data_IF_651416921425
#
_entry.id   IF_651416921425
#
_cell.length_a   1.000
_cell.length_b   1.000
_cell.length_c   1.000
_cell.angle_alpha   90.00
_cell.angle_beta   90.00
_cell.angle_gamma   90.00
#
_symmetry.space_group_name_H-M   'P 1'
#
loop_
_entity.id
_entity.type
_entity.pdbx_description
1 polymer ?
#
# COMPACT_ATOMS: atom_id res chain seq x y z
N UNK A 1 27.04 1.19 -21.34
CA UNK A 1 26.76 -0.41 -20.74
C UNK A 1 26.07 -1.21 -21.97
N UNK A 2 26.38 -2.43 -21.97
CA UNK A 2 26.60 -3.55 -23.01
C UNK A 2 25.03 -4.48 -22.92
N UNK A 3 24.79 -5.10 -23.74
CA UNK A 3 23.34 -5.57 -23.89
C UNK A 3 23.54 -7.07 -22.41
N UNK A 4 22.57 -7.06 -21.45
CA UNK A 4 22.35 -7.48 -20.21
C UNK A 4 23.49 -7.14 -19.18
N UNK A 5 24.14 -6.01 -18.85
CA UNK A 5 24.70 -5.39 -18.21
C UNK A 5 23.64 -4.90 -16.97
N UNK A 6 23.85 -4.49 -15.55
CA UNK A 6 22.62 -4.06 -14.64
C UNK A 6 23.69 -2.94 -13.90
N UNK A 7 22.90 -1.64 -13.53
CA UNK A 7 23.30 -0.87 -13.26
C UNK A 7 22.49 -0.97 -11.56
N UNK A 8 22.82 -1.35 -10.25
CA UNK A 8 22.56 -0.69 -9.85
C UNK A 8 22.34 0.13 -9.01
N UNK A 9 21.79 1.55 -8.75
CA UNK A 9 21.39 2.71 -7.93
C UNK A 9 20.76 3.14 -6.92
N UNK A 10 21.49 2.81 -5.56
CA UNK A 10 21.06 3.40 -4.09
C UNK A 10 20.09 5.16 -4.67
N UNK A 11 19.05 5.06 -3.72
CA UNK A 11 18.41 6.61 -3.11
C UNK A 11 19.35 7.14 -3.15
N UNK A 12 19.27 8.55 -3.55
CA UNK A 12 20.50 10.01 -3.19
C UNK A 12 21.23 9.53 -4.03
N UNK A 13 21.49 9.22 -5.03
CA UNK A 13 22.76 8.87 -5.54
C UNK A 13 22.48 9.66 -7.05
N UNK A 14 22.99 10.66 -7.55
CA UNK A 14 23.13 11.79 -8.89
C UNK A 14 23.65 10.76 -9.78
N UNK A 15 22.70 10.66 -10.94
CA UNK A 15 23.37 9.70 -11.97
C UNK A 15 22.74 10.32 -13.36
N UNK A 16 23.33 10.16 -14.67
CA UNK A 16 23.15 10.53 -15.43
C UNK A 16 23.86 9.54 -16.55
N UNK A 17 22.64 9.35 -17.68
CA UNK A 17 23.19 8.48 -18.69
C UNK A 17 22.63 9.11 -20.34
N UNK A 18 23.15 8.59 -21.00
CA UNK A 18 23.24 8.84 -22.63
C UNK A 18 23.56 7.82 -23.81
N UNK A 19 22.73 7.79 -24.21
CA UNK A 19 22.85 6.75 -25.40
C UNK A 19 24.06 6.58 -26.34
N UNK A 20 24.50 6.09 -26.56
CA UNK A 20 26.07 6.10 -27.47
C UNK A 20 25.82 5.33 -28.98
N UNK A 21 24.72 4.53 -29.01
CA UNK A 21 24.11 3.91 -30.13
C UNK A 21 22.23 3.62 -30.08
N UNK A 22 21.67 3.55 -30.81
CA UNK A 22 20.05 2.97 -30.43
C UNK A 22 20.31 1.87 -29.52
N UNK A 23 19.95 2.30 -28.19
CA UNK A 23 19.56 1.22 -27.00
C UNK A 23 18.56 1.60 -25.93
N UNK A 24 17.60 0.57 -25.85
CA UNK A 24 17.18 0.27 -24.51
C UNK A 24 17.14 0.36 -22.83
N UNK A 25 16.56 0.70 -22.50
CA UNK A 25 16.81 0.51 -20.86
C UNK A 25 15.34 -0.17 -19.80
N UNK A 26 15.69 -0.74 -18.85
CA UNK A 26 14.97 -1.80 -18.40
C UNK A 26 15.13 -1.11 -17.01
N UNK A 27 14.43 0.22 -16.09
CA UNK A 27 14.33 0.75 -14.87
C UNK A 27 13.53 -0.20 -14.01
N UNK A 28 13.71 -1.10 -13.14
CA UNK A 28 13.62 -2.18 -12.00
C UNK A 28 13.33 -1.49 -10.80
N UNK A 29 12.55 -0.02 -10.51
CA UNK A 29 12.00 0.73 -9.55
C UNK A 29 12.20 0.11 -8.33
N UNK A 30 12.14 0.17 -6.96
CA UNK A 30 11.53 0.19 -5.70
C UNK A 30 10.93 1.18 -4.86
N UNK A 31 10.12 0.76 -4.22
CA UNK A 31 9.75 2.14 -3.21
C UNK A 31 9.63 1.36 -2.15
N UNK A 32 9.44 2.46 -1.10
CA UNK A 32 9.66 2.75 0.26
C UNK A 32 8.64 4.02 0.68
N UNK A 33 7.68 3.48 2.02
CA UNK A 33 7.36 4.78 2.09
C UNK A 33 7.57 5.59 2.90
N UNK A 34 7.26 6.60 3.21
CA UNK A 34 8.15 7.88 4.19
C UNK A 34 6.18 8.09 5.24
N UNK A 35 7.18 8.43 6.26
CA UNK A 35 6.32 8.96 7.69
C UNK A 35 5.10 9.27 7.31
N UNK A 36 4.44 10.10 6.42
CA UNK A 36 3.60 11.11 6.02
C UNK A 36 2.77 10.59 5.11
N UNK A 37 3.48 9.51 4.27
CA UNK A 37 2.21 8.47 3.95
C UNK A 37 1.76 7.13 4.81
N UNK A 38 2.34 7.23 5.69
CA UNK A 38 2.28 5.80 6.51
C UNK A 38 1.20 6.80 7.46
N UNK A 39 1.09 7.72 8.27
CA UNK A 39 0.40 8.24 8.93
C UNK A 39 -0.85 8.68 8.44
N UNK A 40 -0.69 9.43 7.29
CA UNK A 40 -2.19 10.01 6.63
C UNK A 40 -2.93 8.66 5.93
N UNK A 41 -2.20 7.47 5.66
CA UNK A 41 -3.21 5.83 4.76
C UNK A 41 -3.67 5.57 6.55
N UNK A 42 -2.88 5.30 7.46
CA UNK A 42 -3.82 4.99 8.79
C UNK A 42 -4.41 5.72 9.52
N UNK A 43 -4.61 7.14 9.09
CA UNK A 43 -5.99 7.85 9.46
C UNK A 43 -6.92 7.36 8.41
N UNK A 44 -6.79 7.70 7.50
CA UNK A 44 -8.16 7.30 6.53
C UNK A 44 -8.56 5.68 6.58
N UNK A 45 -8.04 5.16 7.12
CA UNK A 45 -8.24 3.55 7.69
C UNK A 45 -9.24 3.56 8.99
N UNK A 46 -8.39 4.31 10.16
CA UNK A 46 -9.24 4.84 11.03
C UNK A 46 -10.46 5.04 11.03
N UNK A 47 -10.57 6.60 10.13
CA UNK A 47 -11.45 6.90 9.65
C UNK A 47 -13.11 5.98 9.14
N UNK A 48 -12.20 5.19 8.48
CA UNK A 48 -13.63 4.50 7.33
C UNK A 48 -14.28 3.19 8.10
N UNK A 49 -13.27 2.69 9.17
CA UNK A 49 -13.36 1.85 10.23
C UNK A 49 -14.32 2.18 11.20
N UNK A 50 -14.38 3.63 11.62
CA UNK A 50 -14.90 3.97 13.18
C UNK A 50 -14.02 3.81 14.52
N UNK A 51 -12.22 3.21 14.05
CA UNK A 51 -11.78 2.83 15.56
C UNK A 51 -11.41 4.37 16.10
N UNK A 52 -11.06 3.92 17.27
CA UNK A 52 -10.32 4.64 18.03
C UNK A 52 -11.17 5.62 18.84
N UNK A 53 -13.02 5.55 19.00
CA UNK A 53 -13.91 5.93 19.95
C UNK A 53 -13.50 6.29 21.39
N UNK A 54 -12.70 5.75 22.14
CA UNK A 54 -12.06 6.52 22.76
C UNK A 54 -12.20 7.94 23.91
N UNK A 55 -12.46 8.57 24.15
CA UNK A 55 -12.54 9.59 24.69
C UNK A 55 -11.80 10.32 25.74
N UNK A 56 -10.82 10.87 25.64
CA UNK A 56 -9.90 11.49 26.71
C UNK A 56 -10.90 12.03 28.15
N UNK A 57 -10.45 11.40 29.08
CA UNK A 57 -10.93 11.16 30.26
C UNK A 57 -9.94 11.60 31.46
N UNK A 58 -10.28 12.34 32.12
CA UNK A 58 -9.37 13.23 33.43
C UNK A 58 -10.01 13.17 35.01
N UNK A 59 -10.19 12.21 35.12
CA UNK A 59 -10.77 12.29 36.97
C UNK A 59 -10.40 13.01 37.74
N UNK A 60 -8.83 12.67 37.50
CA UNK A 60 -7.67 13.31 38.78
C UNK A 60 -7.14 14.52 38.09
N UNK A 61 -7.94 15.35 37.86
CA UNK A 61 -7.19 16.96 36.94
C UNK A 61 -6.81 17.19 37.70
N UNK A 62 -5.44 17.49 37.63
CA UNK A 62 -4.29 18.00 38.59
C UNK A 62 -4.67 19.81 38.72
N UNK A 63 -4.29 20.45 39.80
CA UNK A 63 -4.45 21.86 40.29
C UNK A 63 -3.89 22.45 39.45
N UNK A 64 -3.46 23.99 38.37
CA UNK A 64 -2.84 24.45 37.49
C UNK A 64 -2.57 25.89 38.23
N UNK A 65 -1.45 26.59 37.82
CA UNK A 65 -1.44 28.02 38.58
C UNK A 65 -1.88 28.90 37.21
N UNK A 66 -2.32 28.87 36.00
CA UNK A 66 -2.91 29.83 35.49
C UNK A 66 -3.79 28.55 34.51
N UNK A 67 -5.47 28.71 34.64
CA UNK A 67 -6.35 28.19 34.07
C UNK A 67 -6.41 27.66 32.58
N UNK A 68 -5.68 28.50 31.74
CA UNK A 68 -5.79 28.39 30.46
C UNK A 68 -4.09 27.71 29.95
N UNK A 69 -3.19 27.28 30.74
CA UNK A 69 -2.41 26.08 30.93
C UNK A 69 -2.72 24.67 30.16
N UNK A 70 -2.36 23.86 29.36
CA UNK A 70 -2.09 22.84 28.83
C UNK A 70 -0.86 22.27 29.79
N UNK A 71 -1.12 20.83 30.69
CA UNK A 71 0.14 20.44 31.53
C UNK A 71 0.86 19.50 30.13
N UNK A 72 1.75 19.58 30.54
CA UNK A 72 2.78 18.32 29.80
C UNK A 72 1.84 17.17 29.96
N UNK A 73 1.59 16.64 31.41
CA UNK A 73 0.77 15.28 31.57
C UNK A 73 -0.74 15.08 30.51
N UNK A 74 -0.98 16.07 30.71
CA UNK A 74 -2.50 16.00 29.47
C UNK A 74 -1.62 15.72 27.73
N UNK A 75 -0.94 16.78 27.36
CA UNK A 75 -0.14 16.26 25.90
C UNK A 75 0.19 14.91 26.10
N UNK A 76 0.68 14.53 27.22
CA UNK A 76 1.65 12.73 27.13
C UNK A 76 0.42 12.22 27.16
N UNK A 77 -0.72 12.15 27.62
CA UNK A 77 -2.02 11.41 27.62
C UNK A 77 -2.65 11.23 26.68
N UNK A 78 -2.77 12.35 25.76
CA UNK A 78 -3.54 12.76 24.39
C UNK A 78 -2.11 12.09 23.45
N UNK A 79 -0.97 12.26 23.44
CA UNK A 79 0.00 11.85 22.62
C UNK A 79 -0.21 9.75 22.80
N UNK A 80 -0.24 9.62 23.83
CA UNK A 80 -0.54 8.09 24.73
C UNK A 80 -1.72 7.27 23.80
N UNK A 81 -2.81 8.08 23.33
CA UNK A 81 -3.93 7.41 23.01
C UNK A 81 -3.67 7.72 21.64
N UNK A 82 -3.06 8.07 21.04
CA UNK A 82 -2.88 7.82 19.31
C UNK A 82 -1.76 6.82 19.61
N UNK A 83 -0.97 6.82 20.24
CA UNK A 83 0.48 5.60 20.22
C UNK A 83 -0.31 4.34 20.69
N UNK A 84 -1.46 4.40 21.38
CA UNK A 84 -1.98 3.29 21.86
C UNK A 84 -2.94 2.47 20.23
N UNK A 85 -3.42 3.68 19.70
CA UNK A 85 -4.21 3.10 18.60
C UNK A 85 -3.20 2.73 17.66
N UNK A 86 -2.20 3.17 17.51
CA UNK A 86 -1.01 3.07 16.79
C UNK A 86 -0.54 1.80 16.71
N UNK A 87 -0.62 0.99 18.26
CA UNK A 87 -0.15 -0.27 18.74
C UNK A 87 -0.63 -1.23 19.19
N UNK A 88 -2.01 -1.24 18.42
CA UNK A 88 -3.14 -2.31 17.96
C UNK A 88 -2.68 -2.93 17.45
N UNK A 89 -1.88 -4.23 17.57
CA UNK A 89 -0.95 -5.11 16.30
C UNK A 89 -2.31 -5.96 15.43
N UNK A 90 -3.38 -5.58 15.32
CA UNK A 90 -4.08 -6.37 14.54
C UNK A 90 -5.07 -5.45 13.26
N UNK A 91 -4.97 -3.81 13.89
CA UNK A 91 -5.52 -3.07 13.06
C UNK A 91 -4.29 -2.70 12.25
N UNK A 92 -3.58 -2.63 12.82
CA UNK A 92 -1.82 -2.22 12.51
C UNK A 92 -1.72 -3.02 11.27
N UNK A 93 -1.52 -4.02 11.33
CA UNK A 93 -1.06 -5.21 10.29
C UNK A 93 -2.34 -5.70 9.29
N UNK A 94 -3.45 -5.47 9.52
CA UNK A 94 -4.22 -5.50 8.49
C UNK A 94 -4.53 -3.93 7.39
N UNK A 95 -4.45 -3.34 8.53
CA UNK A 95 -4.08 -1.54 7.34
C UNK A 95 -2.70 -1.81 6.73
N UNK A 96 -1.97 -2.25 7.07
CA UNK A 96 -0.34 -2.27 6.28
C UNK A 96 -0.57 -3.21 4.95
N UNK A 97 -1.00 -4.03 5.24
CA UNK A 97 -1.82 -4.93 4.30
C UNK A 97 -2.29 -4.65 3.10
N UNK A 98 -3.52 -3.91 3.72
CA UNK A 98 -4.21 -3.10 2.47
C UNK A 98 -3.32 -1.97 2.02
N UNK A 99 -2.95 -1.30 2.51
CA UNK A 99 -2.03 0.33 2.15
C UNK A 99 -0.95 -0.49 1.13
N UNK A 100 -0.17 -1.17 1.36
CA UNK A 100 1.08 -1.91 0.91
C UNK A 100 1.10 -2.52 -0.46
N UNK A 101 -0.53 -3.72 -0.56
CA UNK A 101 -0.33 -4.22 -1.67
C UNK A 101 -1.11 -3.74 -2.76
N UNK A 102 -1.25 -2.08 -2.25
CA UNK A 102 -2.03 -1.37 -3.44
C UNK A 102 -0.81 -0.95 -4.96
N UNK A 103 -1.37 -0.98 -5.93
CA UNK A 103 -0.43 -0.18 -7.07
C UNK A 103 -0.35 1.10 -6.66
N UNK A 104 1.00 1.58 -7.28
CA UNK A 104 1.19 3.01 -7.92
C UNK A 104 0.61 3.04 -9.19
N UNK A 105 0.52 2.12 -9.90
CA UNK A 105 0.11 2.71 -11.28
C UNK A 105 -1.11 1.77 -11.49
N UNK A 106 -1.85 2.65 -12.44
CA UNK A 106 -2.75 1.76 -13.30
C UNK A 106 -2.87 0.86 -13.44
N UNK A 107 -3.82 -0.32 -13.32
CA UNK A 107 -3.85 -1.71 -13.53
C UNK A 107 -4.80 -1.88 -14.54
N UNK A 108 -4.28 -2.38 -15.35
CA UNK A 108 -5.48 -3.42 -16.82
C UNK A 108 -6.49 -4.22 -15.96
N UNK A 109 -7.14 -3.68 -15.69
CA UNK A 109 -8.33 -4.19 -15.14
C UNK A 109 -9.19 -4.30 -16.15
N UNK A 110 -9.38 -5.64 -16.41
CA UNK A 110 -10.91 -6.03 -17.38
C UNK A 110 -11.63 -7.32 -16.90
N UNK A 111 -12.45 -6.82 -16.16
CA UNK A 111 -13.39 -7.95 -15.55
C UNK A 111 -14.22 -9.03 -17.12
N UNK A 112 -13.79 -10.04 -16.74
CA UNK A 112 -14.93 -11.12 -17.69
C UNK A 112 -15.95 -11.44 -17.97
N UNK A 113 -16.85 -11.28 -18.98
CA UNK A 113 -18.09 -11.14 -19.04
C UNK A 113 -18.17 -12.27 -20.33
N UNK A 114 -19.15 -13.17 -19.55
CA UNK A 114 -19.94 -12.86 -18.46
C UNK A 114 -19.10 -13.27 -17.31
N UNK A 115 -19.57 -13.37 -16.06
CA UNK A 115 -18.69 -13.80 -14.51
C UNK A 115 -18.38 -15.07 -14.47
N UNK A 116 -17.09 -15.50 -14.29
CA UNK A 116 -16.91 -17.01 -14.38
C UNK A 116 -18.27 -17.49 -12.97
N UNK A 117 -18.49 -18.59 -13.47
CA UNK A 117 -19.81 -19.29 -12.40
C UNK A 117 -18.74 -20.10 -11.32
N UNK A 118 -18.79 -20.71 -10.48
CA UNK A 118 -17.79 -21.57 -9.16
C UNK A 118 -17.14 -22.60 -9.84
N UNK A 119 -18.12 -23.41 -10.47
CA UNK A 119 -17.79 -24.82 -11.13
C UNK A 119 -16.99 -24.61 -12.47
N UNK A 120 -16.71 -23.23 -13.18
CA UNK A 120 -16.12 -23.34 -14.38
C UNK A 120 -14.46 -22.82 -13.91
N UNK A 121 -14.16 -22.14 -12.32
CA UNK A 121 -12.90 -21.47 -12.38
C UNK A 121 -12.17 -23.06 -11.42
N UNK A 122 -13.31 -24.27 -10.98
CA UNK A 122 -13.14 -25.36 -10.24
C UNK A 122 -12.34 -26.06 -11.66
N UNK A 123 -13.09 -26.15 -12.82
CA UNK A 123 -13.02 -27.21 -13.90
C UNK A 123 -11.53 -26.58 -14.66
N UNK A 124 -11.47 -25.55 -15.03
CA UNK A 124 -11.03 -25.00 -15.79
C UNK A 124 -9.09 -25.68 -15.65
N UNK A 125 -8.51 -25.79 -14.58
CA UNK A 125 -6.86 -26.34 -14.20
C UNK A 125 -7.21 -27.41 -14.79
N UNK A 126 -8.60 -28.64 -14.71
CA UNK A 126 -8.09 -29.76 -14.99
C UNK A 126 -8.34 -29.98 -16.61
N UNK A 127 -8.97 -29.15 -17.46
CA UNK A 127 -8.96 -29.10 -18.93
C UNK A 127 -8.13 -28.22 -19.48
N UNK A 128 -7.06 -27.82 -19.14
CA UNK A 128 -6.05 -27.35 -19.43
C UNK A 128 -6.23 -25.71 -19.68
N UNK A 129 -7.26 -25.09 -19.71
CA UNK A 129 -7.85 -24.15 -20.20
C UNK A 129 -7.68 -22.79 -18.76
N UNK A 130 -6.47 -21.86 -18.94
CA UNK A 130 -6.87 -21.01 -17.58
C UNK A 130 -7.69 -19.75 -18.34
N UNK A 131 -8.35 -19.28 -17.64
CA UNK A 131 -9.04 -17.83 -17.21
C UNK A 131 -8.67 -16.69 -17.81
N UNK A 132 -8.81 -16.15 -19.05
CA UNK A 132 -8.06 -14.97 -19.08
C UNK A 132 -7.04 -15.21 -20.33
N UNK A 133 -6.80 -16.54 -20.69
CA UNK A 133 -6.00 -16.40 -21.98
C UNK A 133 -6.55 -16.08 -23.08
N UNK A 134 -6.01 -15.41 -23.96
CA UNK A 134 -6.44 -14.67 -25.12
C UNK A 134 -6.92 -15.85 -26.03
N UNK A 135 -7.99 -16.26 -26.19
CA UNK A 135 -7.94 -16.99 -27.46
C UNK A 135 -6.81 -17.42 -28.77
N UNK A 136 -6.10 -18.04 -28.57
CA UNK A 136 -5.61 -18.00 -29.83
C UNK A 136 -6.47 -18.92 -31.01
N UNK A 137 -6.56 -18.05 -31.86
CA UNK A 137 -7.47 -18.14 -32.84
C UNK A 137 -6.84 -19.65 -33.66
N UNK A 138 -8.23 -20.44 -33.71
CA UNK A 138 -8.06 -21.76 -34.12
C UNK A 138 -7.95 -21.42 -35.86
N UNK A 139 -6.71 -21.74 -36.72
CA UNK A 139 -6.55 -21.83 -37.81
C UNK A 139 -6.57 -20.53 -38.93
N UNK A 140 -5.48 -20.48 -39.17
CA UNK A 140 -5.07 -19.99 -40.61
C UNK A 140 -4.09 -20.53 -41.25
N UNK A 141 -4.36 -21.79 -41.27
CA UNK A 141 -3.69 -22.46 -42.33
C UNK A 141 -4.42 -22.05 -43.76
N UNK A 142 -3.61 -21.14 -44.70
CA UNK A 142 -3.35 -21.73 -46.24
C UNK A 142 -2.53 -21.18 -46.28
#
# INVERSE_FOLDING_TARGET
MEPGDILYIPPGFPHEGYSLENSLNYSVGYRAPNARELFSGFADYVLQRELGSQRYADPDVPSRDHPADILPTELDRLREMMLGLINQPEHFKQWFGEFITQSRHELDVAPPEPPYQPDEIYDAPAAGRYPGTPGRPAGAAH
#
